data_IF_115165231045
#
_entry.id   IF_115165231045
#
_cell.length_a   1.000
_cell.length_b   1.000
_cell.length_c   1.000
_cell.angle_alpha   90.00
_cell.angle_beta   90.00
_cell.angle_gamma   90.00
#
_symmetry.space_group_name_H-M   'P 1'
#
loop_
_entity.id
_entity.type
_entity.pdbx_description
1 polymer ?
#
# COMPACT_ATOMS: atom_id res chain seq x y z
N UNK A 1 -10.66 -2.67 8.09
CA UNK A 1 -9.71 -3.08 8.75
C UNK A 1 -8.02 -2.34 8.39
N UNK A 2 -7.51 -2.76 7.35
CA UNK A 2 -6.09 -1.77 7.21
C UNK A 2 -6.44 -0.58 7.25
N UNK A 3 -7.26 0.07 6.09
CA UNK A 3 -7.81 1.62 5.80
C UNK A 3 -8.06 2.62 6.97
N UNK A 4 -8.64 1.34 8.41
CA UNK A 4 -9.19 1.85 9.85
C UNK A 4 -7.93 2.53 10.07
N UNK A 5 -6.86 1.45 10.43
CA UNK A 5 -5.87 1.25 11.07
C UNK A 5 -4.72 2.69 10.28
N UNK A 6 -5.19 2.76 9.40
CA UNK A 6 -3.81 3.99 8.56
C UNK A 6 -4.90 4.97 9.28
N UNK A 7 -5.95 5.27 9.02
CA UNK A 7 -6.42 6.74 9.31
C UNK A 7 -6.17 7.11 10.81
N UNK A 8 -5.98 6.03 11.33
CA UNK A 8 -5.92 6.26 12.74
C UNK A 8 -4.02 6.04 13.03
N UNK A 9 -3.31 6.66 11.86
CA UNK A 9 -1.76 6.48 11.72
C UNK A 9 -1.14 4.80 12.54
N UNK A 10 -2.14 4.20 12.61
CA UNK A 10 -1.08 2.99 13.37
C UNK A 10 -0.83 2.27 12.59
N UNK A 11 0.34 2.61 11.75
CA UNK A 11 1.40 2.11 10.64
C UNK A 11 1.47 0.56 11.18
N UNK A 12 1.66 0.27 12.45
CA UNK A 12 2.18 -1.14 13.41
C UNK A 12 0.83 -2.37 12.65
N UNK A 13 -0.03 -1.68 13.25
CA UNK A 13 -1.28 -2.80 12.46
C UNK A 13 -2.34 -2.53 10.97
N UNK A 14 -1.69 -1.26 10.26
CA UNK A 14 -2.00 -1.43 8.93
C UNK A 14 -1.05 -2.40 8.04
N UNK A 15 0.20 -2.05 8.22
CA UNK A 15 1.15 -2.52 7.27
C UNK A 15 1.42 -3.65 7.08
N UNK A 16 1.30 -4.63 7.98
CA UNK A 16 0.84 -6.36 7.87
C UNK A 16 -0.25 -6.63 7.21
N UNK A 17 -1.18 -5.75 7.22
CA UNK A 17 -2.47 -6.19 6.59
C UNK A 17 -2.56 -5.86 5.22
N UNK A 18 -2.28 -4.54 4.79
CA UNK A 18 -1.69 -4.35 3.78
C UNK A 18 -1.07 -5.10 2.74
N UNK A 19 0.48 -5.95 3.65
CA UNK A 19 1.09 -6.47 2.87
C UNK A 19 0.42 -8.00 2.37
N UNK A 20 -0.68 -8.32 3.47
CA UNK A 20 -1.30 -9.67 2.50
C UNK A 20 -2.07 -9.03 1.70
N UNK A 21 -2.77 -8.43 1.71
CA UNK A 21 -4.11 -7.82 0.92
C UNK A 21 -2.97 -7.51 -0.47
N UNK A 22 -2.01 -7.16 -0.55
CA UNK A 22 -1.38 -6.58 -1.96
C UNK A 22 -0.49 -8.38 -2.33
N UNK A 23 -0.27 -9.18 -1.44
CA UNK A 23 -0.10 -10.31 -1.93
C UNK A 23 -0.83 -11.35 -2.77
N UNK A 24 -2.42 -11.19 -2.07
CA UNK A 24 -3.65 -12.12 -2.56
C UNK A 24 -4.18 -11.04 -3.33
N UNK A 25 -4.25 -11.83 -5.14
CA UNK A 25 -4.92 -11.50 -5.83
C UNK A 25 -6.64 -11.72 -5.84
N UNK A 26 -7.01 -10.96 -5.70
CA UNK A 26 -8.68 -10.88 -5.31
C UNK A 26 -8.91 -9.97 -5.84
N UNK A 27 -10.13 -9.66 -6.31
CA UNK A 27 -11.37 -8.66 -6.70
C UNK A 27 -11.09 -6.73 -5.94
N UNK A 28 -11.02 -7.30 -4.64
CA UNK A 28 -10.75 -6.15 -3.43
C UNK A 28 -9.45 -6.06 -2.80
N UNK A 29 -7.97 -6.53 -3.77
CA UNK A 29 -6.78 -6.34 -3.58
C UNK A 29 -6.42 -4.57 -3.56
N UNK A 30 -5.71 -3.97 -2.37
CA UNK A 30 -5.29 -2.81 -2.74
C UNK A 30 -4.19 -2.74 -3.74
N UNK A 31 -4.68 -2.64 -4.68
CA UNK A 31 -3.32 -2.26 -6.14
C UNK A 31 -2.73 -0.93 -5.28
N UNK A 32 -1.22 -0.89 -5.84
CA UNK A 32 -0.68 -0.24 -5.68
C UNK A 32 -0.37 1.34 -6.18
N UNK A 33 -1.72 1.43 -7.25
CA UNK A 33 -1.76 2.51 -7.44
C UNK A 33 -2.59 3.10 -6.77
N UNK A 34 -3.74 2.25 -5.91
CA UNK A 34 -4.82 2.70 -5.07
C UNK A 34 -3.75 3.70 -4.05
N UNK A 35 -2.80 2.85 -3.37
CA UNK A 35 -1.67 3.47 -2.28
C UNK A 35 -1.40 4.79 -2.47
N UNK A 36 -1.17 5.29 -3.60
CA UNK A 36 -0.62 6.32 -3.95
C UNK A 36 -1.71 7.30 -4.27
N UNK A 37 -3.01 7.17 -4.88
CA UNK A 37 -4.27 8.17 -4.94
C UNK A 37 -4.91 8.31 -3.75
N UNK A 38 -5.17 6.90 -2.64
CA UNK A 38 -5.71 7.20 -1.10
C UNK A 38 -5.25 8.04 -0.69
N UNK A 39 -6.12 8.98 -0.48
CA UNK A 39 -5.47 9.53 0.87
C UNK A 39 -5.86 9.04 2.20
N UNK A 40 -6.54 8.15 2.28
CA UNK A 40 -6.30 7.14 3.39
C UNK A 40 -5.13 6.61 4.00
N UNK A 41 -4.16 6.75 3.11
CA UNK A 41 -2.73 6.22 3.52
C UNK A 41 -2.15 7.26 4.15
N UNK A 42 -2.27 8.42 3.79
CA UNK A 42 -1.56 10.03 3.88
C UNK A 42 -0.84 9.62 5.88
N UNK A 43 -1.61 9.41 6.58
CA UNK A 43 -0.65 9.58 7.89
C UNK A 43 0.05 8.13 8.20
N UNK A 44 0.39 7.22 7.08
CA UNK A 44 0.97 6.09 7.28
C UNK A 44 2.22 6.35 6.17
N UNK A 45 2.11 7.36 5.41
CA UNK A 45 2.59 7.20 4.10
C UNK A 45 4.54 7.64 3.90
N UNK A 46 4.71 8.56 5.29
CA UNK A 46 6.02 7.98 5.54
C UNK A 46 6.87 7.23 6.35
N UNK A 47 6.21 6.14 6.46
CA UNK A 47 6.50 4.64 7.26
C UNK A 47 7.44 4.26 6.05
N UNK A 48 8.27 3.94 6.47
CA UNK A 48 10.00 3.30 5.26
C UNK A 48 9.09 1.59 4.95
N UNK A 49 8.63 1.00 5.58
CA UNK A 49 7.60 -0.43 5.48
C UNK A 49 6.65 -0.03 4.57
N UNK A 50 6.04 0.85 4.57
CA UNK A 50 4.89 1.20 3.61
C UNK A 50 5.88 1.70 2.19
N UNK A 51 6.59 2.42 2.75
CA UNK A 51 7.50 3.44 1.08
C UNK A 51 7.59 1.60 0.20
N UNK A 52 8.47 0.65 1.28
CA UNK A 52 9.23 -0.22 0.39
C UNK A 52 7.69 -1.49 -0.25
N UNK A 53 6.57 -1.50 0.45
CA UNK A 53 5.62 -2.06 -0.11
C UNK A 53 4.99 -1.74 -1.87
N UNK A 54 5.23 -0.48 -1.33
CA UNK A 54 4.46 0.48 -2.74
C UNK A 54 5.73 0.49 -3.59
N UNK A 55 6.91 0.41 -3.56
CA UNK A 55 8.13 0.39 -4.31
C UNK A 55 8.50 -1.12 -5.10
N UNK A 56 7.85 -2.33 -4.04
CA UNK A 56 8.11 -3.60 -4.83
C UNK A 56 7.66 -3.73 -5.89
N UNK A 57 6.18 -3.42 -5.62
CA UNK A 57 4.99 -3.88 -6.72
C UNK A 57 4.90 -2.46 -7.65
N UNK A 58 5.30 -0.99 -7.88
CA UNK A 58 5.74 -0.35 -9.11
C UNK A 58 6.02 -1.19 -10.24
N UNK A 59 5.15 -1.27 -11.16
CA UNK A 59 5.53 -1.59 -12.75
C UNK A 59 6.58 -1.30 -13.01
N UNK A 60 8.08 -2.15 -13.08
CA UNK A 60 8.91 -1.80 -13.66
C UNK A 60 8.84 -1.19 -15.11
N UNK A 61 8.40 0.14 -15.40
CA UNK A 61 8.21 0.57 -16.49
C UNK A 61 8.80 -0.14 -17.82
N UNK A 62 7.99 -0.91 -19.03
CA UNK A 62 9.02 -1.46 -19.99
C UNK A 62 9.56 -0.24 -20.69
N UNK A 63 10.36 0.15 -21.00
CA UNK A 63 11.10 0.56 -21.87
C UNK A 63 10.59 1.11 -22.87
N UNK A 64 10.56 2.26 -23.23
CA UNK A 64 9.86 3.14 -24.47
C UNK A 64 10.73 2.35 -25.58
N UNK A 65 10.13 1.62 -26.22
CA UNK A 65 10.09 1.41 -27.77
C UNK A 65 10.28 2.39 -28.66
#
# INVERSE_FOLDING_TARGET
MAQIYALLGNADEAIPIIKRLVHIASFNSISVGLMYIDPVWDPIRSDPRFEELVAEKKPVNPKKF
#
